data_IF_393602668637
#
_entry.id   IF_393602668637
#
_cell.length_a   1.000
_cell.length_b   1.000
_cell.length_c   1.000
_cell.angle_alpha   90.00
_cell.angle_beta   90.00
_cell.angle_gamma   90.00
#
_symmetry.space_group_name_H-M   'P 1'
#
loop_
_entity.id
_entity.type
_entity.pdbx_description
1 polymer ?
#
# COMPACT_ATOMS: atom_id res chain seq x y z
N UNK A 1 62.98 -52.06 29.64
CA UNK A 1 62.04 -51.14 30.40
C UNK A 1 62.13 -49.44 29.96
N UNK A 2 61.68 -49.68 28.73
CA UNK A 2 60.05 -49.05 28.84
C UNK A 2 59.72 -47.74 29.53
N UNK A 3 59.81 -47.11 29.07
CA UNK A 3 58.88 -45.23 28.90
C UNK A 3 58.77 -44.75 30.53
N UNK A 4 58.90 -43.41 30.23
CA UNK A 4 57.93 -42.30 29.84
C UNK A 4 58.14 -40.91 29.03
N UNK A 5 57.30 -40.29 28.31
CA UNK A 5 56.94 -39.61 27.35
C UNK A 5 55.84 -38.57 28.32
N UNK A 6 56.46 -37.59 29.37
CA UNK A 6 55.23 -36.45 29.66
C UNK A 6 55.11 -35.60 28.38
N UNK A 7 54.06 -35.90 27.71
CA UNK A 7 53.55 -34.78 26.62
C UNK A 7 52.61 -33.75 27.45
N UNK A 8 53.23 -32.32 27.07
CA UNK A 8 52.52 -31.02 27.62
C UNK A 8 51.45 -31.00 26.23
N UNK A 9 50.22 -31.34 27.00
CA UNK A 9 49.07 -31.22 26.02
C UNK A 9 48.28 -29.29 26.68
N UNK A 10 48.67 -28.50 25.67
CA UNK A 10 47.94 -27.30 26.35
C UNK A 10 46.65 -27.39 25.81
N UNK A 11 45.60 -27.70 26.72
CA UNK A 11 44.48 -27.59 25.95
C UNK A 11 43.70 -26.35 25.99
N UNK A 12 43.68 -25.83 24.43
CA UNK A 12 42.90 -24.48 24.95
C UNK A 12 41.11 -24.86 25.15
N UNK A 13 40.95 -24.81 25.93
CA UNK A 13 39.65 -24.51 26.71
C UNK A 13 39.20 -23.12 26.47
N UNK A 14 38.13 -23.98 24.88
CA UNK A 14 37.08 -22.45 24.40
C UNK A 14 36.01 -23.16 24.96
N UNK A 15 35.67 -22.21 26.14
CA UNK A 15 34.14 -21.74 27.05
C UNK A 15 33.52 -20.64 26.06
N UNK A 16 32.86 -21.46 25.60
CA UNK A 16 31.86 -20.65 24.48
C UNK A 16 30.91 -20.20 26.18
N UNK A 17 30.39 -19.06 26.56
CA UNK A 17 29.52 -18.64 27.25
C UNK A 17 28.13 -18.79 26.56
N UNK A 18 27.51 -19.51 27.46
CA UNK A 18 25.95 -19.50 26.91
C UNK A 18 24.90 -18.28 26.65
N UNK A 19 24.23 -17.97 26.10
CA UNK A 19 23.41 -17.33 26.70
C UNK A 19 21.89 -17.52 27.44
N UNK A 20 22.26 -16.74 28.52
CA UNK A 20 20.96 -16.17 29.58
C UNK A 20 20.78 -14.86 29.39
N UNK A 21 19.27 -14.49 29.51
CA UNK A 21 18.58 -13.85 30.06
C UNK A 21 17.19 -13.79 30.03
N UNK A 22 16.58 -13.50 30.94
CA UNK A 22 15.01 -13.28 31.23
C UNK A 22 14.71 -12.87 32.10
N UNK A 23 13.63 -11.92 32.37
CA UNK A 23 13.49 -10.97 33.56
C UNK A 23 12.34 -10.32 32.91
N UNK A 24 10.52 -10.45 33.51
CA UNK A 24 9.35 -9.38 33.52
C UNK A 24 8.56 -9.69 34.75
N UNK A 25 8.74 -8.29 35.26
CA UNK A 25 8.29 -8.47 36.96
C UNK A 25 6.75 -7.66 37.14
N UNK A 26 5.78 -7.56 35.70
CA UNK A 26 4.38 -7.48 36.00
C UNK A 26 3.99 -7.18 34.08
N UNK A 27 2.65 -7.28 34.27
CA UNK A 27 1.60 -8.03 33.27
C UNK A 27 2.33 -8.77 31.88
N UNK A 28 2.68 -9.84 31.66
CA UNK A 28 2.60 -11.11 30.65
C UNK A 28 1.34 -12.03 30.95
N UNK A 29 0.60 -12.20 30.08
CA UNK A 29 -0.32 -13.16 30.41
C UNK A 29 -1.31 -13.75 29.07
N UNK A 30 -0.97 -15.03 28.71
CA UNK A 30 -1.78 -15.74 27.70
C UNK A 30 -3.08 -16.85 28.27
N UNK A 31 -4.06 -16.36 27.79
CA UNK A 31 -5.65 -17.16 28.51
C UNK A 31 -6.57 -16.14 29.38
N UNK A 32 -7.13 -16.36 28.79
CA UNK A 32 -8.64 -15.13 29.50
C UNK A 32 -8.76 -14.99 31.14
N UNK A 33 -9.29 -13.70 32.06
CA UNK A 33 -9.97 -12.78 31.57
C UNK A 33 -9.23 -11.55 32.12
N UNK A 34 -10.41 -10.39 31.38
CA UNK A 34 -9.39 -8.60 31.35
C UNK A 34 -9.60 -8.13 32.29
N UNK A 35 -9.37 -7.34 32.80
CA UNK A 35 -9.21 -5.95 33.99
C UNK A 35 -8.50 -5.10 33.45
N UNK A 36 -8.94 -4.06 33.97
CA UNK A 36 -8.68 -2.68 33.40
C UNK A 36 -7.34 -1.38 34.04
N UNK A 37 -6.76 -0.58 33.17
CA UNK A 37 -5.61 0.24 33.53
C UNK A 37 -4.51 0.12 33.61
N UNK A 38 -3.86 1.33 34.33
CA UNK A 38 -2.15 1.63 33.88
C UNK A 38 -1.00 0.47 33.72
N UNK A 39 -0.36 0.48 32.76
CA UNK A 39 0.43 -1.09 32.80
C UNK A 39 1.06 -1.21 33.26
N UNK A 40 2.04 -2.60 33.12
CA UNK A 40 2.68 -3.58 32.06
C UNK A 40 1.96 -4.33 31.66
N UNK A 41 1.77 -4.75 30.20
CA UNK A 41 0.73 -5.79 30.24
C UNK A 41 1.18 -6.41 28.23
N UNK A 42 1.49 -7.70 28.56
CA UNK A 42 1.34 -8.58 27.08
C UNK A 42 0.26 -9.80 27.30
N UNK A 43 -0.59 -9.50 26.77
CA UNK A 43 -1.48 -10.71 27.01
C UNK A 43 -2.65 -11.63 25.53
N UNK A 44 -2.11 -12.68 25.39
CA UNK A 44 -2.78 -13.11 24.26
C UNK A 44 -3.71 -14.02 24.90
N UNK A 45 -5.33 -13.60 24.88
CA UNK A 45 -6.18 -14.37 25.61
C UNK A 45 -7.94 -13.63 25.46
N UNK A 46 -8.73 -13.81 25.20
CA UNK A 46 -9.43 -13.19 25.23
C UNK A 46 -11.12 -13.41 26.39
N UNK A 47 -11.86 -12.47 26.85
CA UNK A 47 -12.72 -12.92 27.99
C UNK A 47 -13.88 -13.67 27.11
N UNK A 48 -13.64 -13.69 26.04
CA UNK A 48 -14.29 -13.99 24.60
C UNK A 48 -13.45 -15.36 24.16
N UNK A 49 -14.33 -15.97 24.45
CA UNK A 49 -13.71 -17.51 23.55
C UNK A 49 -13.48 -16.70 22.05
N UNK A 50 -12.68 -17.31 21.61
CA UNK A 50 -12.02 -17.69 20.35
C UNK A 50 -10.88 -18.75 20.02
N UNK A 51 -11.85 -19.43 18.50
CA UNK A 51 -10.88 -20.69 18.15
C UNK A 51 -9.24 -20.49 17.44
N UNK A 52 -9.44 -19.15 17.54
CA UNK A 52 -8.24 -19.22 16.24
C UNK A 52 -6.96 -19.00 17.10
N UNK A 53 -5.53 -19.49 16.62
CA UNK A 53 -4.57 -19.47 16.66
C UNK A 53 -4.03 -17.88 16.99
N UNK A 54 -3.10 -17.57 17.77
CA UNK A 54 -2.37 -16.25 17.88
C UNK A 54 -1.17 -16.51 18.55
N UNK A 55 -0.18 -16.37 18.06
CA UNK A 55 1.48 -16.70 17.38
C UNK A 55 2.55 -16.11 17.30
N UNK A 56 3.37 -16.46 17.83
CA UNK A 56 4.93 -15.02 17.61
C UNK A 56 5.71 -16.17 17.37
N UNK A 57 6.39 -16.53 16.34
CA UNK A 57 7.19 -17.53 15.61
C UNK A 57 8.24 -17.73 15.22
N UNK A 58 9.92 -18.09 15.40
CA UNK A 58 10.54 -17.79 14.34
C UNK A 58 10.56 -18.81 13.15
N UNK A 59 10.44 -18.45 12.19
CA UNK A 59 10.54 -19.41 10.94
C UNK A 59 11.80 -19.74 10.18
N UNK A 60 12.69 -20.60 10.21
CA UNK A 60 14.00 -20.85 9.97
C UNK A 60 13.23 -21.47 8.28
N UNK A 61 14.13 -20.72 7.31
CA UNK A 61 13.61 -21.03 5.90
C UNK A 61 14.68 -22.36 4.82
N UNK A 62 15.84 -21.31 5.36
CA UNK A 62 17.25 -21.83 4.67
C UNK A 62 18.18 -21.54 5.82
N UNK A 63 19.64 -21.61 5.29
CA UNK A 63 20.43 -21.46 5.59
C UNK A 63 20.93 -20.09 5.97
N UNK A 64 21.26 -19.31 6.76
CA UNK A 64 21.23 -17.51 7.20
C UNK A 64 19.52 -16.95 6.80
N UNK A 65 18.55 -17.31 6.49
CA UNK A 65 17.27 -16.86 6.51
C UNK A 65 16.53 -17.24 7.29
N UNK A 66 15.77 -16.25 8.10
CA UNK A 66 14.90 -16.38 9.11
C UNK A 66 13.60 -15.58 9.04
N UNK A 67 12.26 -15.73 8.94
CA UNK A 67 11.31 -15.12 9.23
C UNK A 67 10.73 -14.71 10.68
N UNK A 68 10.45 -13.65 11.18
CA UNK A 68 9.86 -13.68 12.37
C UNK A 68 7.96 -13.39 11.88
N UNK A 69 7.51 -14.71 12.40
CA UNK A 69 6.06 -14.44 12.00
C UNK A 69 4.50 -13.94 13.30
N UNK A 70 4.26 -13.47 12.96
CA UNK A 70 3.44 -13.11 13.90
C UNK A 70 2.14 -12.89 13.30
N UNK A 71 0.98 -14.43 13.79
CA UNK A 71 -0.46 -15.15 13.46
C UNK A 71 -1.19 -14.05 14.01
N UNK A 72 -2.48 -13.98 14.15
CA UNK A 72 -3.22 -13.12 14.53
C UNK A 72 -4.51 -13.97 13.84
N UNK A 73 -5.10 -14.97 14.46
CA UNK A 73 -6.45 -16.11 13.47
C UNK A 73 -6.19 -16.62 12.14
N UNK A 74 -7.31 -17.07 11.91
CA UNK A 74 -7.24 -18.31 10.39
C UNK A 74 -8.12 -18.00 9.27
N UNK A 75 -8.91 -16.90 9.87
CA UNK A 75 -9.64 -16.37 9.01
C UNK A 75 -9.52 -14.58 8.51
N UNK A 76 -10.28 -14.10 7.39
CA UNK A 76 -9.94 -13.15 6.54
C UNK A 76 -10.66 -11.85 7.30
N UNK A 77 -11.47 -12.25 8.51
CA UNK A 77 -11.91 -10.98 9.29
C UNK A 77 -10.75 -10.73 10.74
N UNK A 78 -10.04 -11.18 10.92
CA UNK A 78 -8.90 -10.82 11.94
C UNK A 78 -7.96 -9.85 11.44
N UNK A 79 -7.88 -8.98 12.58
CA UNK A 79 -6.47 -7.80 12.08
C UNK A 79 -5.63 -7.48 13.09
N UNK A 80 -4.76 -7.38 12.93
CA UNK A 80 -3.64 -6.59 13.88
C UNK A 80 -3.82 -5.22 13.88
N UNK A 81 -3.94 -4.43 14.83
CA UNK A 81 -4.28 -3.12 15.05
C UNK A 81 -3.49 -2.22 15.47
N UNK A 82 -3.24 -0.92 15.38
CA UNK A 82 -2.21 -0.40 16.15
C UNK A 82 -2.99 0.85 16.11
N UNK A 83 -3.06 1.83 17.89
CA UNK A 83 -4.03 2.63 17.58
C UNK A 83 -3.34 3.50 19.68
N UNK A 84 -4.40 4.06 19.98
CA UNK A 84 -4.44 4.77 20.95
C UNK A 84 -5.63 4.45 22.21
N UNK A 85 -5.80 4.41 22.83
CA UNK A 85 -7.02 4.71 23.92
C UNK A 85 -6.46 6.30 25.10
N UNK A 86 -7.25 6.84 24.64
CA UNK A 86 -6.91 8.85 25.42
C UNK A 86 -7.40 8.17 26.45
N UNK A 87 -6.96 9.02 27.26
CA UNK A 87 -7.24 9.07 29.08
C UNK A 87 -9.03 9.24 29.10
N UNK A 88 -9.35 10.21 28.63
CA UNK A 88 -10.73 10.45 28.04
C UNK A 88 -12.11 9.86 27.03
N UNK A 89 -11.03 9.14 26.51
CA UNK A 89 -11.96 7.94 25.50
C UNK A 89 -12.86 6.75 26.13
N UNK A 90 -13.40 6.39 25.93
CA UNK A 90 -14.51 4.67 26.23
C UNK A 90 -13.60 4.34 25.65
N UNK A 91 -13.24 3.92 24.06
CA UNK A 91 -12.88 2.99 23.23
C UNK A 91 -11.42 3.45 23.05
N UNK A 92 -10.33 2.19 22.36
CA UNK A 92 -9.50 2.30 21.91
C UNK A 92 -9.84 2.89 20.93
N UNK A 93 -8.67 3.59 19.73
CA UNK A 93 -9.19 4.47 18.69
C UNK A 93 -7.99 3.39 17.80
N UNK A 94 -8.44 3.31 16.54
CA UNK A 94 -7.53 2.03 15.70
C UNK A 94 -6.99 3.37 15.08
N UNK A 95 -5.50 3.33 14.77
CA UNK A 95 -4.79 4.32 13.58
C UNK A 95 -4.46 3.49 12.43
N UNK A 96 -3.70 2.46 12.35
CA UNK A 96 -3.47 1.42 11.63
C UNK A 96 -4.00 0.33 12.13
N UNK A 97 -4.66 -0.51 10.83
CA UNK A 97 -5.81 -1.92 10.89
C UNK A 97 -4.69 -2.21 9.66
N UNK A 98 -4.31 -4.42 10.09
CA UNK A 98 -3.82 -4.68 9.00
C UNK A 98 -4.71 -5.74 9.13
N UNK A 99 -5.52 -6.37 8.11
CA UNK A 99 -6.29 -7.45 8.07
C UNK A 99 -5.48 -8.61 7.38
N UNK A 100 -6.27 -9.75 7.63
CA UNK A 100 -5.05 -11.17 7.32
C UNK A 100 -5.36 -11.75 6.35
N UNK A 101 -6.76 -10.69 5.62
CA UNK A 101 -6.77 -10.89 3.99
C UNK A 101 -5.71 -10.21 3.27
N UNK A 102 -4.54 -9.41 3.84
CA UNK A 102 -3.64 -8.03 3.39
C UNK A 102 -3.91 -6.96 2.95
N UNK A 103 -5.23 -6.50 3.35
CA UNK A 103 -5.58 -5.04 3.17
C UNK A 103 -4.96 -4.32 4.76
N UNK A 104 -4.58 -3.10 4.12
CA UNK A 104 -4.14 -2.18 5.06
C UNK A 104 -4.87 -0.75 5.30
N UNK A 105 -5.03 -0.18 6.20
CA UNK A 105 -5.98 0.42 6.47
C UNK A 105 -4.91 2.05 7.26
N UNK A 106 -5.09 2.94 6.98
CA UNK A 106 -4.53 4.11 7.88
C UNK A 106 -5.61 5.05 7.96
N UNK A 107 -6.49 5.09 9.52
CA UNK A 107 -7.49 5.95 9.49
C UNK A 107 -8.86 4.93 9.50
N UNK A 108 -8.30 4.55 8.83
CA UNK A 108 -9.40 3.21 8.45
C UNK A 108 -9.83 1.91 8.93
N UNK A 109 -11.03 1.82 9.88
CA UNK A 109 -10.68 0.39 10.25
C UNK A 109 -11.22 -0.77 9.59
N UNK A 110 -12.22 -0.55 8.30
CA UNK A 110 -12.35 -1.98 7.53
C UNK A 110 -11.40 -1.39 5.76
N UNK A 111 -10.54 -1.51 5.43
CA UNK A 111 -9.58 -1.48 4.31
C UNK A 111 -10.62 -2.22 3.50
N UNK A 112 -10.87 -1.72 2.37
CA UNK A 112 -11.14 -2.71 1.07
C UNK A 112 -10.28 -2.61 0.00
N UNK A 113 -9.30 -1.97 -0.17
CA UNK A 113 -8.13 -2.00 -1.05
C UNK A 113 -6.36 -2.80 -0.32
N UNK A 114 -5.49 -2.92 -1.18
CA UNK A 114 -4.20 -3.44 0.02
C UNK A 114 -3.86 -2.20 0.67
N UNK A 115 -4.15 -0.95 0.80
CA UNK A 115 -4.01 -0.04 1.67
C UNK A 115 -4.58 0.59 0.88
N UNK A 116 -5.57 1.67 2.31
CA UNK A 116 -6.48 2.40 2.19
C UNK A 116 -6.11 3.57 3.43
N UNK A 117 -6.09 4.54 2.97
CA UNK A 117 -5.64 6.05 3.79
C UNK A 117 -6.75 7.09 4.14
N UNK A 118 -7.56 7.16 5.33
CA UNK A 118 -8.14 8.18 5.38
C UNK A 118 -7.53 9.50 5.50
N UNK A 119 -6.89 10.58 4.83
CA UNK A 119 -6.00 11.65 5.05
C UNK A 119 -4.96 11.86 3.67
N UNK A 120 -4.01 12.75 4.37
CA UNK A 120 -3.24 12.97 3.34
C UNK A 120 -1.65 12.12 2.78
N UNK A 121 -1.33 12.27 1.43
CA UNK A 121 -0.39 11.02 1.76
C UNK A 121 0.81 12.00 0.76
N UNK A 122 1.75 12.47 1.68
CA UNK A 122 3.10 13.70 1.32
C UNK A 122 4.14 12.75 0.64
N UNK A 123 4.16 12.78 -0.71
CA UNK A 123 5.59 11.53 -1.24
C UNK A 123 6.54 12.87 -2.02
N UNK A 124 7.88 12.27 -2.06
CA UNK A 124 8.66 13.02 -2.84
C UNK A 124 8.48 12.69 -4.19
N UNK A 125 8.19 10.99 -4.27
CA UNK A 125 8.13 10.74 -5.60
C UNK A 125 6.94 9.69 -5.83
N UNK A 126 5.88 9.15 -6.48
CA UNK A 126 5.11 8.42 -6.67
C UNK A 126 5.59 7.29 -7.98
N UNK A 127 5.68 6.21 -7.94
CA UNK A 127 5.50 5.49 -9.01
C UNK A 127 4.72 4.67 -9.54
N UNK A 128 3.96 5.11 -10.17
CA UNK A 128 2.56 3.99 -11.20
C UNK A 128 2.84 3.51 -12.09
N UNK A 129 2.60 2.54 -12.01
CA UNK A 129 2.67 1.20 -13.00
C UNK A 129 1.60 1.33 -13.59
N UNK A 130 1.54 1.44 -14.78
CA UNK A 130 0.23 1.14 -15.71
C UNK A 130 0.61 0.73 -17.20
N UNK A 131 -0.92 0.38 -18.05
CA UNK A 131 -0.45 0.30 -19.54
C UNK A 131 -0.27 1.76 -20.01
N UNK A 132 0.62 2.11 -20.76
CA UNK A 132 1.11 3.49 -20.86
C UNK A 132 0.44 4.14 -22.44
N UNK A 133 -0.65 4.72 -22.79
CA UNK A 133 -0.77 5.50 -23.93
C UNK A 133 -0.04 5.86 -24.37
N UNK A 134 0.52 5.34 -25.70
CA UNK A 134 1.09 5.65 -26.76
C UNK A 134 0.57 5.48 -27.88
N UNK A 135 -0.65 5.69 -28.02
CA UNK A 135 -1.15 5.49 -29.74
C UNK A 135 -2.47 6.58 -30.13
N UNK A 136 -2.06 7.64 -29.70
CA UNK A 136 -2.89 8.91 -30.07
C UNK A 136 -1.92 8.87 -31.90
N UNK A 137 -1.04 9.11 -31.65
CA UNK A 137 0.09 9.00 -32.87
C UNK A 137 -0.03 7.56 -33.70
N UNK A 138 -0.34 6.64 -33.81
CA UNK A 138 -0.47 5.59 -34.62
C UNK A 138 -1.48 5.42 -35.25
N UNK A 139 -0.79 4.99 -36.90
CA UNK A 139 -1.60 4.85 -38.11
C UNK A 139 -3.10 4.02 -37.49
N UNK A 140 -4.00 5.16 -38.35
CA UNK A 140 -5.62 4.26 -37.82
C UNK A 140 -5.74 5.45 -36.55
N UNK A 141 -5.52 6.08 -35.93
CA UNK A 141 -6.22 6.30 -34.50
C UNK A 141 -7.30 7.31 -35.11
N UNK A 142 -8.84 6.93 -34.66
CA UNK A 142 -9.70 7.77 -35.28
C UNK A 142 -9.59 9.17 -34.36
N UNK A 143 -8.98 10.19 -34.63
CA UNK A 143 -9.31 11.71 -34.22
C UNK A 143 -10.53 12.24 -34.22
N UNK A 144 -11.45 12.41 -33.37
CA UNK A 144 -12.89 12.82 -33.88
C UNK A 144 -13.01 14.14 -34.02
N UNK A 145 -13.72 14.87 -34.45
CA UNK A 145 -13.56 16.06 -35.17
C UNK A 145 -13.78 17.37 -34.16
N UNK A 146 -13.34 18.41 -34.33
CA UNK A 146 -14.12 19.60 -33.11
C UNK A 146 -15.41 19.88 -33.46
N UNK A 147 -16.08 19.60 -34.47
CA UNK A 147 -17.53 19.72 -34.40
C UNK A 147 -18.21 18.27 -33.37
N UNK A 148 -17.68 17.38 -33.70
CA UNK A 148 -17.94 15.71 -32.53
C UNK A 148 -17.61 16.31 -31.42
N UNK A 149 -16.95 17.05 -30.89
CA UNK A 149 -15.86 17.32 -29.32
C UNK A 149 -17.00 18.81 -29.13
N UNK A 150 -17.36 19.09 -29.78
CA UNK A 150 -18.63 20.04 -29.44
C UNK A 150 -19.76 19.75 -29.01
N UNK A 151 -19.88 18.79 -29.84
CA UNK A 151 -21.44 18.30 -30.06
C UNK A 151 -21.38 17.58 -27.98
N UNK A 152 -20.30 16.85 -28.45
CA UNK A 152 -20.27 16.11 -27.00
C UNK A 152 -20.34 17.08 -25.53
N UNK A 153 -19.47 18.49 -25.96
CA UNK A 153 -19.16 19.35 -24.85
C UNK A 153 -20.92 19.84 -24.17
N UNK A 154 -21.34 20.29 -25.54
CA UNK A 154 -22.80 20.71 -25.78
C UNK A 154 -24.06 19.45 -24.91
N UNK A 155 -23.70 18.57 -25.03
CA UNK A 155 -24.72 17.31 -24.56
C UNK A 155 -24.31 16.92 -22.84
N UNK A 156 -22.88 16.65 -22.55
CA UNK A 156 -22.77 16.24 -21.68
C UNK A 156 -21.67 17.19 -20.76
N UNK A 157 -21.36 18.25 -21.16
CA UNK A 157 -20.30 19.18 -20.30
C UNK A 157 -18.76 19.07 -19.88
N UNK A 158 -18.96 17.94 -20.60
CA UNK A 158 -17.27 16.87 -20.74
C UNK A 158 -16.55 16.98 -21.55
N UNK A 159 -15.48 17.10 -21.72
CA UNK A 159 -14.30 16.52 -22.83
C UNK A 159 -14.73 14.75 -23.02
N UNK A 160 -15.10 14.12 -24.38
CA UNK A 160 -14.96 12.82 -24.47
C UNK A 160 -14.14 11.82 -24.01
N UNK A 161 -14.57 10.75 -23.00
CA UNK A 161 -13.78 10.20 -22.19
C UNK A 161 -13.43 10.98 -20.94
N UNK A 162 -13.63 11.87 -20.74
CA UNK A 162 -13.21 12.93 -19.06
C UNK A 162 -14.61 12.43 -18.17
N UNK A 163 -13.95 11.83 -17.27
CA UNK A 163 -15.61 11.82 -16.47
C UNK A 163 -16.19 13.45 -15.75
N UNK A 164 -17.36 12.81 -15.29
CA UNK A 164 -18.49 14.46 -14.90
C UNK A 164 -17.71 14.44 -13.57
N UNK A 165 -18.13 15.67 -13.03
CA UNK A 165 -17.49 15.68 -11.81
C UNK A 165 -18.74 15.00 -10.80
N UNK A 166 -19.55 14.95 -10.89
CA UNK A 166 -20.90 13.77 -10.45
C UNK A 166 -19.90 11.97 -10.09
N UNK A 167 -19.08 11.93 -11.14
CA UNK A 167 -18.91 10.69 -11.20
C UNK A 167 -17.47 10.42 -10.32
N UNK A 168 -16.83 11.56 -10.42
CA UNK A 168 -15.68 11.93 -9.34
C UNK A 168 -15.70 12.38 -8.23
N UNK A 169 -16.90 12.89 -7.37
CA UNK A 169 -17.26 12.92 -6.50
C UNK A 169 -17.63 11.33 -5.90
N UNK A 170 -18.22 10.82 -6.54
CA UNK A 170 -18.80 9.35 -6.30
C UNK A 170 -17.77 8.16 -6.01
N UNK A 171 -17.22 7.91 -6.76
CA UNK A 171 -16.04 7.50 -6.98
C UNK A 171 -14.35 7.79 -6.88
N UNK A 172 -14.01 8.90 -6.70
CA UNK A 172 -12.88 9.45 -6.86
C UNK A 172 -12.46 9.25 -8.33
N UNK A 173 -10.79 9.46 -8.40
CA UNK A 173 -10.11 9.41 -9.65
C UNK A 173 -8.87 7.98 -9.58
N UNK A 174 -8.50 7.33 -10.36
CA UNK A 174 -7.07 6.35 -9.85
C UNK A 174 -5.91 7.79 -11.09
N UNK A 175 -5.07 7.77 -10.33
CA UNK A 175 -4.02 8.55 -10.54
C UNK A 175 -3.66 8.17 -12.29
N UNK A 176 -3.53 6.56 -12.50
CA UNK A 176 -2.67 6.25 -13.70
C UNK A 176 -3.66 6.71 -14.44
N UNK A 177 -4.73 6.17 -14.92
CA UNK A 177 -6.08 6.63 -15.56
C UNK A 177 -5.99 7.70 -16.08
N UNK A 178 -5.74 8.77 -14.92
CA UNK A 178 -6.16 10.14 -15.13
C UNK A 178 -4.81 10.82 -15.67
N UNK A 179 -3.45 10.45 -15.45
CA UNK A 179 -2.36 10.65 -15.96
C UNK A 179 -2.20 10.33 -17.82
N UNK A 180 -2.74 8.85 -17.85
CA UNK A 180 -3.18 8.20 -19.55
C UNK A 180 -3.69 9.27 -20.17
N UNK A 181 -4.99 9.56 -19.63
CA UNK A 181 -5.97 10.25 -19.92
C UNK A 181 -5.47 11.98 -20.60
N UNK A 182 -5.15 12.44 -19.65
CA UNK A 182 -4.84 13.49 -19.45
C UNK A 182 -3.29 14.44 -20.72
N UNK A 183 -2.84 12.69 -20.81
CA UNK A 183 -1.55 12.43 -21.89
C UNK A 183 -2.17 12.50 -23.71
N UNK A 184 -3.24 11.39 -23.49
CA UNK A 184 -3.92 11.49 -24.73
C UNK A 184 -4.89 12.75 -25.38
N UNK A 185 -5.21 13.88 -24.35
CA UNK A 185 -5.92 14.84 -24.57
C UNK A 185 -4.66 15.72 -24.83
N UNK A 186 -3.83 15.90 -24.35
CA UNK A 186 -2.54 16.83 -24.70
C UNK A 186 -2.13 16.52 -26.60
N UNK A 187 -2.14 15.06 -26.81
CA UNK A 187 -1.55 14.57 -28.05
C UNK A 187 -3.08 14.56 -29.28
N UNK A 188 -4.11 14.51 -29.23
CA UNK A 188 -5.01 15.05 -29.60
C UNK A 188 -5.31 16.31 -30.06
N UNK A 189 -5.01 16.99 -28.65
CA UNK A 189 -4.75 18.83 -28.69
C UNK A 189 -3.40 19.22 -29.86
N UNK A 190 -2.32 18.53 -29.83
CA UNK A 190 -1.32 18.30 -30.48
C UNK A 190 -1.51 18.27 -32.28
N UNK A 191 -2.80 17.38 -32.63
CA UNK A 191 -2.67 16.96 -33.94
C UNK A 191 -4.25 18.03 -34.40
N UNK A 192 -5.03 18.51 -33.44
CA UNK A 192 -5.77 19.92 -34.02
C UNK A 192 -4.92 21.08 -34.36
N UNK A 193 -3.81 21.40 -33.59
CA UNK A 193 -2.85 22.28 -33.63
C UNK A 193 -1.97 21.83 -35.35
N UNK A 194 -2.03 21.32 -35.32
CA UNK A 194 -1.23 20.92 -36.74
C UNK A 194 -1.80 21.01 -37.99
N UNK A 195 -3.13 20.92 -37.43
CA UNK A 195 -4.14 21.21 -38.85
C UNK A 195 -3.93 21.98 -39.09
N UNK A 196 -4.45 22.96 -37.77
CA UNK A 196 -4.90 24.53 -37.60
C UNK A 196 -3.94 25.54 -38.51
N UNK A 197 -2.25 25.07 -38.40
CA UNK A 197 -1.59 25.45 -38.73
C UNK A 197 -1.39 25.24 -40.15
N UNK A 198 -1.36 23.73 -40.90
CA UNK A 198 -1.45 24.00 -41.79
C UNK A 198 -2.94 24.66 -42.81
N UNK A 199 -4.13 25.23 -42.45
CA UNK A 199 -4.97 25.26 -42.96
C UNK A 199 -4.92 27.13 -42.82
N UNK A 200 -4.05 27.15 -41.97
CA UNK A 200 -3.83 29.00 -42.17
C UNK A 200 -2.60 29.19 -43.06
N UNK A 201 -1.30 28.55 -43.46
CA UNK A 201 -0.47 28.85 -43.91
C UNK A 201 -1.18 28.56 -45.57
N UNK A 202 -1.90 27.55 -45.98
CA UNK A 202 -2.95 27.41 -47.11
C UNK A 202 -3.88 28.50 -47.40
N UNK A 203 -4.81 29.27 -45.86
CA UNK A 203 -4.87 30.41 -46.46
C UNK A 203 -4.30 31.53 -46.35
N UNK A 204 -2.60 31.62 -46.12
CA UNK A 204 -2.07 32.77 -46.17
C UNK A 204 -1.28 33.05 -47.77
N UNK A 205 -1.36 31.82 -48.30
CA UNK A 205 -0.83 31.39 -49.63
C UNK A 205 -2.16 32.02 -50.67
N UNK A 206 -3.10 31.67 -49.93
CA UNK A 206 -4.18 31.88 -50.97
C UNK A 206 -4.46 33.32 -50.85
N UNK A 207 -4.33 34.37 -50.02
CA UNK A 207 -3.78 36.00 -50.09
C UNK A 207 -2.91 36.74 -51.01
N UNK A 208 -1.78 36.06 -50.52
CA UNK A 208 -0.66 36.29 -51.46
C UNK A 208 -1.02 36.08 -52.55
N UNK A 209 -1.57 35.68 -53.52
CA UNK A 209 -1.96 35.52 -54.83
C UNK A 209 -3.30 35.93 -55.28
#
# INVERSE_FOLDING_TARGET
MKKVLIGLFLGLFCCSAYSQTEVIDKDVQIGGLITEGYGKKLQFGSPKGNSDDVYFIRNNIESDRTDLILSLGDDDKDKFVIGRKFWNEAEFTQQFVFQTNGNMGIGIANPKNKLDVNGTIRAKEVKVESEWADFVFKKGYNLPTLEEVEQHIEEKGTLPGVPSEKEVKANGVNLAETDVLLLQKIEELTLYIIELKQEIEDLKSQVNN
#
